data_IF_285747554837
#
_entry.id   IF_285747554837
#
_cell.length_a   1.000
_cell.length_b   1.000
_cell.length_c   1.000
_cell.angle_alpha   90.00
_cell.angle_beta   90.00
_cell.angle_gamma   90.00
#
_symmetry.space_group_name_H-M   'P 1'
#
loop_
_entity.id
_entity.type
_entity.pdbx_description
1 polymer ?
#
# COMPACT_ATOMS: atom_id res chain seq x y z
N UNK A 1 -21.16 -3.65 16.75
CA UNK A 1 -19.41 -2.77 17.25
C UNK A 1 -19.38 -1.62 17.26
N UNK A 2 -19.17 -0.65 18.74
CA UNK A 2 -18.70 0.10 18.42
C UNK A 2 -17.98 1.35 17.65
N UNK A 3 -18.20 2.35 17.03
CA UNK A 3 -16.96 2.66 16.27
C UNK A 3 -15.83 3.01 16.89
N UNK A 4 -15.80 3.35 18.31
CA UNK A 4 -14.36 2.83 19.30
C UNK A 4 -13.69 1.85 19.50
N UNK A 5 -13.83 0.84 19.18
CA UNK A 5 -13.49 -0.57 19.05
C UNK A 5 -13.09 -0.80 18.24
N UNK A 6 -13.76 -0.59 16.48
CA UNK A 6 -12.86 -0.69 15.23
C UNK A 6 -11.67 0.50 15.16
N UNK A 7 -11.31 1.11 15.63
CA UNK A 7 -10.68 2.61 15.49
C UNK A 7 -9.33 1.50 16.73
N UNK A 8 -9.70 1.41 18.03
CA UNK A 8 -8.72 0.43 18.79
C UNK A 8 -7.78 -0.61 17.91
N UNK A 9 -8.49 -1.40 17.00
CA UNK A 9 -8.05 -2.19 16.54
C UNK A 9 -7.11 -2.36 15.34
N UNK A 10 -7.36 -1.26 14.63
CA UNK A 10 -6.71 -0.32 14.01
C UNK A 10 -5.07 -0.30 14.36
N UNK A 11 -5.27 0.35 15.09
CA UNK A 11 -3.72 0.90 16.40
C UNK A 11 -3.20 0.33 16.49
N UNK A 12 -3.98 -1.37 17.30
CA UNK A 12 -3.36 -2.41 18.01
C UNK A 12 -2.57 -2.84 16.76
N UNK A 13 -3.21 -3.20 15.61
CA UNK A 13 -2.64 -3.68 13.69
C UNK A 13 -1.07 -3.24 13.71
N UNK A 14 -1.02 -1.61 13.93
CA UNK A 14 0.30 -0.90 13.48
C UNK A 14 1.03 -0.91 14.49
N UNK A 15 0.62 -1.11 15.58
CA UNK A 15 2.34 -1.42 16.94
C UNK A 15 2.47 -3.13 16.79
N UNK A 16 1.25 -3.69 16.63
CA UNK A 16 1.50 -5.22 16.40
C UNK A 16 2.62 -5.75 15.56
N UNK A 17 2.49 -4.63 14.29
CA UNK A 17 3.52 -5.06 13.09
C UNK A 17 4.89 -4.51 13.17
N UNK A 18 4.72 -3.37 13.49
CA UNK A 18 5.79 -1.98 13.84
C UNK A 18 7.09 -2.52 15.56
N UNK A 19 6.36 -3.10 16.06
CA UNK A 19 7.15 -4.36 17.14
C UNK A 19 7.81 -5.36 16.34
N UNK A 20 9.22 -5.63 16.31
CA UNK A 20 9.64 -6.41 15.68
C UNK A 20 10.03 -7.86 16.09
N UNK A 21 9.19 -7.88 17.55
CA UNK A 21 9.22 -9.09 18.50
C UNK A 21 7.77 -9.87 18.38
N UNK A 22 7.02 -9.19 17.87
CA UNK A 22 5.97 -9.60 17.65
C UNK A 22 5.33 -10.44 16.92
N UNK A 23 5.52 -9.97 15.84
CA UNK A 23 5.19 -10.98 14.27
C UNK A 23 6.25 -11.22 13.41
N UNK A 24 7.41 -12.31 13.60
CA UNK A 24 8.10 -12.72 13.03
C UNK A 24 7.52 -13.74 11.68
N UNK A 25 7.54 -13.18 10.98
CA UNK A 25 6.90 -14.41 9.63
C UNK A 25 6.80 -15.60 10.05
N UNK A 26 6.13 -16.59 10.39
CA UNK A 26 5.64 -17.85 10.85
C UNK A 26 5.76 -19.10 9.63
N UNK A 27 6.08 -18.13 8.58
CA UNK A 27 5.91 -19.19 7.15
C UNK A 27 6.69 -18.03 6.08
N UNK A 28 7.96 -18.87 5.47
CA UNK A 28 9.03 -18.30 4.62
C UNK A 28 7.87 -17.59 3.67
N UNK A 29 8.32 -16.68 2.60
CA UNK A 29 7.77 -15.91 1.48
C UNK A 29 7.80 -17.07 0.39
N UNK A 30 9.11 -18.33 0.08
CA UNK A 30 9.50 -19.03 -0.62
C UNK A 30 10.71 -18.65 -1.66
N UNK A 31 11.20 -17.48 -1.07
CA UNK A 31 12.43 -16.77 -2.42
C UNK A 31 13.15 -17.64 -2.49
N UNK A 32 13.70 -18.26 -0.94
CA UNK A 32 15.17 -19.25 -0.62
C UNK A 32 15.29 -20.24 -2.42
N UNK A 33 13.52 -20.67 -2.97
CA UNK A 33 13.56 -21.58 -3.95
C UNK A 33 13.98 -21.02 -5.09
N UNK A 34 14.02 -19.27 -5.81
CA UNK A 34 13.87 -18.76 -6.50
C UNK A 34 15.71 -18.65 -6.51
N UNK A 35 16.37 -18.62 -7.78
CA UNK A 35 17.90 -18.28 -8.02
C UNK A 35 17.54 -17.66 -9.63
N UNK A 36 18.36 -16.44 -9.74
CA UNK A 36 18.61 -15.88 -10.38
C UNK A 36 20.01 -16.53 -11.25
N UNK A 37 19.96 -17.09 -12.77
CA UNK A 37 21.56 -17.37 -13.31
C UNK A 37 22.25 -16.30 -13.25
N UNK A 38 23.07 -16.48 -12.59
CA UNK A 38 24.17 -14.67 -12.97
C UNK A 38 24.74 -14.64 -14.27
N UNK A 39 24.46 -13.15 -14.85
CA UNK A 39 25.54 -13.41 -16.55
C UNK A 39 26.86 -12.70 -16.25
N UNK A 40 27.99 -12.81 -16.08
CA UNK A 40 28.70 -12.22 -15.70
C UNK A 40 29.75 -11.01 -16.11
N UNK A 41 29.27 -11.48 -17.21
CA UNK A 41 29.68 -10.47 -18.84
C UNK A 41 28.57 -9.93 -19.40
N UNK A 42 27.26 -9.01 -19.17
CA UNK A 42 26.23 -8.46 -19.43
C UNK A 42 26.46 -8.11 -20.89
N UNK A 43 25.96 -7.85 -22.26
CA UNK A 43 26.40 -7.18 -22.96
C UNK A 43 25.11 -6.33 -23.01
N UNK A 44 25.33 -5.41 -22.20
CA UNK A 44 23.99 -4.66 -21.95
C UNK A 44 24.63 -3.19 -20.98
N UNK A 45 24.37 -1.77 -21.34
CA UNK A 45 24.54 -1.00 -20.99
C UNK A 45 23.74 -0.67 -19.34
N UNK A 46 23.47 -0.41 -18.30
CA UNK A 46 22.84 -0.32 -16.78
C UNK A 46 22.10 1.01 -17.41
N UNK A 47 22.78 1.73 -17.77
CA UNK A 47 21.81 2.81 -18.08
C UNK A 47 20.72 2.87 -19.14
N UNK A 48 20.74 1.79 -19.99
CA UNK A 48 19.65 1.55 -20.88
C UNK A 48 18.50 0.21 -19.95
N UNK A 49 18.33 -0.05 -18.55
CA UNK A 49 17.45 -0.72 -18.05
C UNK A 49 16.57 0.53 -17.98
N UNK A 50 15.50 -0.07 -18.41
CA UNK A 50 13.80 0.64 -18.33
C UNK A 50 13.15 -0.53 -17.20
N UNK A 51 13.33 0.01 -16.35
CA UNK A 51 11.87 -0.33 -15.24
C UNK A 51 10.08 -0.14 -15.20
N UNK A 52 9.66 0.98 -16.18
CA UNK A 52 8.97 1.38 -16.73
C UNK A 52 7.72 0.18 -16.66
N UNK A 53 6.80 0.41 -15.75
CA UNK A 53 5.34 -1.23 -16.22
C UNK A 53 4.28 -0.15 -16.37
N UNK A 54 3.41 -1.12 -16.82
CA UNK A 54 1.96 -0.61 -16.73
C UNK A 54 0.70 -1.53 -16.08
N UNK A 55 0.31 -0.78 -15.44
CA UNK A 55 -1.26 -1.13 -13.92
C UNK A 55 -2.08 -0.51 -14.54
N UNK A 56 -3.31 -1.59 -15.20
CA UNK A 56 -4.99 -0.60 -15.30
C UNK A 56 -4.44 0.40 -16.81
N UNK A 57 -3.88 0.36 -17.59
CA UNK A 57 -3.74 1.50 -18.74
C UNK A 57 -2.67 2.70 -17.99
N UNK A 58 -2.29 3.04 -16.56
CA UNK A 58 -1.25 4.09 -16.18
C UNK A 58 -0.03 3.79 -16.47
N UNK A 59 0.97 4.23 -16.66
CA UNK A 59 2.53 4.07 -17.07
C UNK A 59 2.78 4.61 -15.12
N UNK A 60 3.95 3.46 -14.99
CA UNK A 60 4.51 3.73 -14.04
C UNK A 60 6.20 3.93 -14.13
N UNK A 61 6.88 4.29 -12.99
CA UNK A 61 8.08 4.36 -13.47
C UNK A 61 8.78 2.81 -12.82
N UNK A 62 8.40 1.89 -11.81
CA UNK A 62 8.66 1.13 -11.82
C UNK A 62 7.63 -0.16 -11.54
N UNK A 63 8.56 -1.58 -11.45
CA UNK A 63 7.12 -2.27 -11.18
C UNK A 63 6.89 -2.83 -9.95
N UNK A 64 6.33 -1.67 -9.43
CA UNK A 64 6.31 -1.69 -7.82
C UNK A 64 5.34 -1.13 -7.57
N UNK A 65 4.38 -1.68 -6.23
CA UNK A 65 3.36 -1.14 -5.27
C UNK A 65 3.14 -1.13 -3.83
N UNK A 66 3.02 -0.12 -3.20
CA UNK A 66 2.80 -0.30 -2.21
C UNK A 66 1.46 -0.52 -1.43
N UNK A 67 1.41 -1.70 -1.01
CA UNK A 67 0.06 -2.60 -0.85
C UNK A 67 -0.64 -1.77 0.30
N UNK A 68 -1.88 -2.03 0.73
CA UNK A 68 -2.88 -1.72 1.52
C UNK A 68 -2.39 -2.02 2.93
N UNK A 69 -2.07 -1.48 3.96
CA UNK A 69 -1.75 -1.02 5.33
C UNK A 69 -2.96 -0.72 6.13
N UNK A 70 -3.17 0.88 6.11
CA UNK A 70 -3.55 1.32 6.94
C UNK A 70 -4.70 2.73 6.92
N UNK A 71 -5.53 2.94 7.46
CA UNK A 71 -6.81 4.15 7.38
C UNK A 71 -7.68 4.44 8.31
N UNK A 72 -8.43 5.39 8.45
CA UNK A 72 -9.08 5.95 9.18
C UNK A 72 -8.97 6.09 11.12
N UNK A 73 -7.91 6.65 11.20
CA UNK A 73 -7.62 7.39 12.38
C UNK A 73 -6.24 8.39 12.37
N UNK A 74 -5.73 9.53 12.98
CA UNK A 74 -5.23 10.30 12.98
C UNK A 74 -3.30 9.67 12.74
N UNK A 75 -2.93 9.04 13.17
CA UNK A 75 -1.74 8.12 13.24
C UNK A 75 -1.39 7.64 11.45
N UNK A 76 -2.54 6.92 11.03
CA UNK A 76 -3.07 6.20 10.16
C UNK A 76 -2.77 7.58 8.79
N UNK A 77 -3.73 8.39 8.67
CA UNK A 77 -3.19 9.73 8.20
C UNK A 77 -2.03 10.38 7.38
N UNK A 78 -1.42 10.39 8.98
CA UNK A 78 0.20 10.94 8.83
C UNK A 78 1.00 9.91 7.75
N UNK A 79 0.59 8.70 7.83
CA UNK A 79 1.39 7.48 7.55
C UNK A 79 1.12 7.17 5.97
N UNK A 80 -0.35 7.06 5.33
CA UNK A 80 -0.77 7.44 4.27
C UNK A 80 0.05 8.84 3.63
N UNK A 81 0.06 9.93 4.20
CA UNK A 81 0.51 11.71 3.41
C UNK A 81 1.99 10.67 3.13
N UNK A 82 2.72 10.41 4.02
CA UNK A 82 3.72 10.25 3.73
C UNK A 82 3.96 9.13 2.72
N UNK A 83 3.66 8.20 2.65
CA UNK A 83 3.61 7.49 1.46
C UNK A 83 3.26 7.45 0.43
N UNK A 84 2.03 8.49 0.65
CA UNK A 84 1.42 9.07 -0.78
C UNK A 84 2.89 10.24 -1.91
N UNK A 85 3.41 10.73 -0.69
CA UNK A 85 4.59 11.66 -1.43
C UNK A 85 5.52 11.08 -1.84
N UNK A 86 5.94 9.85 -1.14
CA UNK A 86 7.17 8.86 -1.62
C UNK A 86 6.50 8.28 -2.96
N UNK A 87 5.20 7.83 -3.01
CA UNK A 87 4.65 6.75 -4.61
C UNK A 87 4.77 7.81 -5.13
N UNK A 88 4.18 9.04 -5.13
CA UNK A 88 4.54 10.03 -6.41
C UNK A 88 5.97 10.54 -6.50
N UNK A 89 6.81 10.68 -5.49
CA UNK A 89 7.83 10.92 -6.32
C UNK A 89 8.91 10.29 -6.74
N UNK A 90 8.14 8.74 -6.54
CA UNK A 90 9.06 7.26 -6.76
C UNK A 90 8.26 6.95 -8.22
N UNK A 91 6.86 7.69 -8.70
CA UNK A 91 5.87 7.45 -9.70
C UNK A 91 5.47 5.66 -9.65
N UNK A 92 5.56 5.42 -8.47
CA UNK A 92 5.10 3.86 -8.19
C UNK A 92 3.62 3.95 -7.44
N UNK A 93 2.74 2.92 -7.70
CA UNK A 93 1.34 2.96 -7.09
C UNK A 93 1.37 2.70 -5.76
N UNK A 94 0.29 2.98 -5.33
CA UNK A 94 0.30 2.70 -3.55
C UNK A 94 -1.69 2.40 -3.44
N UNK A 95 -1.87 2.14 -2.75
CA UNK A 95 -3.49 1.36 -2.58
C UNK A 95 -3.46 2.00 -0.49
N UNK A 96 -4.57 2.18 -0.40
CA UNK A 96 -4.93 3.15 0.81
C UNK A 96 -5.10 1.68 1.71
N UNK A 97 -5.59 1.89 2.99
CA UNK A 97 -6.04 0.73 3.51
C UNK A 97 -7.48 0.70 3.74
N UNK A 98 -8.38 -0.19 4.04
CA UNK A 98 -9.71 -0.30 4.46
C UNK A 98 -10.89 0.67 4.47
N UNK A 99 -11.53 1.02 3.36
CA UNK A 99 -12.41 2.07 3.01
C UNK A 99 -13.79 1.47 3.66
N UNK A 100 -13.88 0.74 4.80
CA UNK A 100 -15.29 -0.39 5.19
C UNK A 100 -15.22 1.31 6.53
N UNK A 101 -14.68 1.89 6.77
CA UNK A 101 -15.09 2.79 7.89
C UNK A 101 -15.73 4.50 7.18
N UNK A 102 -14.76 4.67 6.16
CA UNK A 102 -15.30 5.62 5.32
C UNK A 102 -16.43 5.52 4.98
N UNK A 103 -17.06 4.50 4.14
CA UNK A 103 -18.10 4.25 3.64
C UNK A 103 -19.38 4.14 4.93
N UNK A 104 -19.16 3.86 6.12
CA UNK A 104 -20.26 3.52 7.32
C UNK A 104 -20.51 4.46 8.01
N UNK A 105 -19.26 5.41 8.06
CA UNK A 105 -19.36 7.03 8.80
C UNK A 105 -19.32 7.89 7.89
N UNK A 106 -20.03 9.18 8.37
CA UNK A 106 -19.60 10.68 7.33
C UNK A 106 -18.08 10.89 7.73
N UNK A 107 -17.22 10.33 7.83
CA UNK A 107 -15.95 10.01 8.33
C UNK A 107 -14.78 10.58 6.92
N UNK A 108 -14.43 11.53 6.99
CA UNK A 108 -13.50 11.46 5.18
C UNK A 108 -12.21 11.10 5.37
N UNK A 109 -12.20 9.85 5.31
CA UNK A 109 -10.33 8.88 5.82
C UNK A 109 -10.41 7.99 4.55
N UNK A 110 -8.69 7.88 4.31
CA UNK A 110 -8.63 6.39 3.51
C UNK A 110 -8.26 7.65 2.06
N UNK A 111 -8.96 7.46 0.88
CA UNK A 111 -9.56 7.61 -0.26
C UNK A 111 -9.67 9.15 -0.40
N UNK A 112 -8.94 10.16 0.09
CA UNK A 112 -9.27 11.27 0.00
C UNK A 112 -9.31 12.39 -0.91
N UNK A 113 -9.55 13.42 -0.98
CA UNK A 113 -9.17 14.46 -2.04
C UNK A 113 -8.15 14.93 -1.68
N UNK A 114 -7.83 14.91 -0.82
CA UNK A 114 -6.86 15.63 -0.47
C UNK A 114 -5.36 14.68 -0.32
N UNK A 115 -5.54 13.69 0.01
CA UNK A 115 -4.38 11.99 -0.77
C UNK A 115 -4.36 12.12 -1.99
N UNK A 116 -5.28 12.44 -2.93
CA UNK A 116 -5.42 12.59 -4.20
C UNK A 116 -4.54 13.84 -4.46
N UNK A 117 -4.67 14.98 -4.02
CA UNK A 117 -3.85 15.84 -4.42
C UNK A 117 -1.65 15.62 -3.81
N UNK A 118 -1.71 14.43 -3.23
CA UNK A 118 -0.18 14.80 -2.83
C UNK A 118 0.15 13.80 -3.70
N UNK A 119 -0.47 12.95 -4.35
CA UNK A 119 -0.41 11.94 -5.34
C UNK A 119 -0.97 11.69 -6.65
N UNK A 120 -1.32 13.34 -7.59
CA UNK A 120 -1.47 13.51 -8.56
C UNK A 120 -1.61 12.35 -10.14
N UNK A 121 -0.80 11.72 -10.06
CA UNK A 121 -0.76 11.21 -11.49
C UNK A 121 -0.40 9.76 -10.89
N UNK A 122 0.09 9.06 -9.94
CA UNK A 122 -0.12 8.15 -9.87
C UNK A 122 -1.25 6.96 -9.10
N UNK A 123 -0.96 5.32 -10.47
CA UNK A 123 -2.17 4.67 -9.38
C UNK A 123 -2.57 4.99 -7.85
N UNK A 124 -3.63 5.13 -7.21
CA UNK A 124 -4.08 5.25 -6.20
C UNK A 124 -4.89 4.18 -5.98
N UNK A 125 -5.37 3.01 -5.32
CA UNK A 125 -6.00 1.74 -5.68
C UNK A 125 -6.83 2.11 -4.59
N UNK A 126 -8.25 1.90 -4.32
CA UNK A 126 -9.41 1.72 -3.39
C UNK A 126 -8.54 0.27 -2.60
N UNK A 127 -9.45 0.10 -1.54
CA UNK A 127 -9.53 -1.32 -0.24
C UNK A 127 -10.71 -1.36 -0.32
N UNK A 128 -11.57 -2.45 -0.26
CA UNK A 128 -12.79 -3.22 0.53
C UNK A 128 -12.75 -4.71 0.84
N UNK A 129 -12.89 -4.67 1.95
CA UNK A 129 -12.99 -6.65 2.06
C UNK A 129 -14.26 -7.41 1.27
N UNK A 130 -14.06 -8.10 0.85
CA UNK A 130 -14.77 -9.28 0.14
C UNK A 130 -16.44 -9.14 0.88
N UNK A 131 -15.94 -9.74 2.25
CA UNK A 131 -17.03 -10.06 2.99
C UNK A 131 -18.19 -8.85 3.33
N UNK A 132 -17.99 -7.42 2.62
CA UNK A 132 -18.75 -6.26 3.23
C UNK A 132 -19.89 -6.49 1.64
N UNK A 133 -19.30 -7.22 0.59
CA UNK A 133 -20.08 -7.53 -0.66
C UNK A 133 -21.53 -8.30 -0.61
N UNK A 134 -22.02 -8.68 0.98
CA UNK A 134 -23.12 -9.65 1.37
C UNK A 134 -23.53 -8.70 2.50
N UNK A 135 -23.18 -7.51 2.74
CA UNK A 135 -23.61 -6.80 3.54
C UNK A 135 -24.71 -5.71 2.61
N UNK A 136 -24.40 -5.51 1.44
CA UNK A 136 -24.97 -4.72 -0.13
C UNK A 136 -26.24 -5.15 -0.13
#
# INVERSE_FOLDING_TARGET
MSDSALSRRKNDHLDIVLHRRTAPATVAAGWEYIRFEHCALPELDLTQIDLRASLLGKTMRAPLLISSMTGGMPRAEAINRHLSEAAQALGIAMCVGSQRVSLQSRNSQGLTRALRRLAPDIPLLANIGAAQLREA
#
